data_IF_733185163058
#
_entry.id   IF_733185163058
#
_cell.length_a   1.000
_cell.length_b   1.000
_cell.length_c   1.000
_cell.angle_alpha   90.00
_cell.angle_beta   90.00
_cell.angle_gamma   90.00
#
_symmetry.space_group_name_H-M   'P 1'
#
loop_
_entity.id
_entity.type
_entity.pdbx_description
1 polymer ?
#
# COMPACT_ATOMS: atom_id res chain seq x y z
N UNK A 1 -1.32 8.34 59.52
CA UNK A 1 -2.63 8.86 59.47
C UNK A 1 -2.85 9.94 58.63
N UNK A 2 -3.90 9.61 57.74
CA UNK A 2 -4.83 10.30 57.37
C UNK A 2 -5.31 10.01 55.70
N UNK A 3 -6.47 9.14 55.92
CA UNK A 3 -7.20 8.97 55.06
C UNK A 3 -7.60 10.11 53.98
N UNK A 4 -7.82 10.50 53.10
CA UNK A 4 -8.78 11.76 52.48
C UNK A 4 -9.47 10.81 51.43
N UNK A 5 -10.71 10.37 51.69
CA UNK A 5 -12.27 9.88 51.08
C UNK A 5 -12.51 11.08 50.26
N UNK A 6 -12.62 11.18 49.06
CA UNK A 6 -13.43 12.58 48.15
C UNK A 6 -14.65 10.94 47.51
N UNK A 7 -15.88 11.35 48.17
CA UNK A 7 -16.90 10.87 47.51
C UNK A 7 -17.58 12.28 46.71
N UNK A 8 -17.78 12.09 45.56
CA UNK A 8 -19.06 13.23 44.79
C UNK A 8 -19.61 12.57 43.48
N UNK A 9 -20.46 12.16 43.72
CA UNK A 9 -22.07 12.04 43.25
C UNK A 9 -22.37 12.11 41.76
N UNK A 10 -22.92 10.85 41.39
CA UNK A 10 -23.96 10.84 40.08
C UNK A 10 -24.19 12.24 39.45
N UNK A 11 -24.49 12.58 38.21
CA UNK A 11 -25.81 13.13 37.62
C UNK A 11 -26.19 12.86 36.29
N UNK A 12 -27.01 11.33 36.25
CA UNK A 12 -28.13 11.18 35.06
C UNK A 12 -28.32 12.27 34.57
N UNK A 13 -28.29 12.10 32.70
CA UNK A 13 -28.76 13.02 31.93
C UNK A 13 -29.16 11.94 31.05
N UNK A 14 -30.14 11.04 30.51
CA UNK A 14 -30.26 10.20 29.21
C UNK A 14 -31.78 10.94 29.11
N UNK A 15 -31.09 11.54 27.26
CA UNK A 15 -32.33 12.26 27.04
C UNK A 15 -32.47 11.01 25.67
N UNK A 16 -34.25 10.83 25.62
CA UNK A 16 -34.08 10.01 24.37
C UNK A 16 -34.01 11.11 22.93
N UNK A 17 -33.23 10.28 22.16
CA UNK A 17 -33.63 11.11 20.58
C UNK A 17 -34.41 10.08 19.97
N UNK A 18 -35.95 10.27 19.94
CA UNK A 18 -36.34 9.14 19.22
C UNK A 18 -38.08 10.37 18.86
N UNK A 19 -37.19 10.98 17.40
CA UNK A 19 -38.57 11.60 16.47
C UNK A 19 -38.16 12.25 15.50
N UNK A 20 -37.56 11.41 14.20
CA UNK A 20 -37.69 12.01 13.24
C UNK A 20 -38.04 10.61 12.04
N UNK A 21 -38.61 10.24 11.74
CA UNK A 21 -39.36 9.00 10.81
C UNK A 21 -40.82 9.53 10.81
N UNK A 22 -41.28 10.57 10.45
CA UNK A 22 -42.71 11.24 9.94
C UNK A 22 -42.77 10.68 8.38
N UNK A 23 -43.92 9.66 8.25
CA UNK A 23 -44.20 9.52 6.92
C UNK A 23 -43.75 9.24 5.73
N UNK A 24 -43.26 8.09 5.62
CA UNK A 24 -42.92 7.28 4.16
C UNK A 24 -43.95 5.60 4.84
N UNK A 25 -45.19 5.91 3.34
CA UNK A 25 -46.35 4.67 3.90
C UNK A 25 -45.46 3.35 3.44
N UNK A 26 -44.95 2.85 4.04
CA UNK A 26 -44.23 1.21 3.48
C UNK A 26 -45.73 0.49 4.11
N UNK A 27 -46.39 0.24 3.60
CA UNK A 27 -47.45 -0.48 3.76
C UNK A 27 -47.40 -1.84 2.88
N UNK A 28 -46.70 -3.07 3.41
CA UNK A 28 -46.87 -4.35 2.71
C UNK A 28 -45.08 -5.35 3.29
N UNK A 29 -43.93 -4.59 3.04
CA UNK A 29 -43.02 -5.27 3.54
C UNK A 29 -41.55 -4.03 4.25
N UNK A 30 -41.88 -4.92 5.48
CA UNK A 30 -40.36 -3.94 6.14
C UNK A 30 -39.21 -4.36 5.71
N UNK A 31 -39.20 -5.11 5.11
CA UNK A 31 -37.30 -5.63 4.47
C UNK A 31 -37.51 -4.65 3.36
N UNK A 32 -38.07 -4.90 2.18
CA UNK A 32 -38.02 -3.74 1.20
C UNK A 32 -37.47 -2.64 1.35
N UNK A 33 -38.26 -1.89 2.47
CA UNK A 33 -38.03 -0.30 3.01
C UNK A 33 -36.46 -0.32 3.78
N UNK A 34 -35.88 -1.48 4.24
CA UNK A 34 -34.63 -0.96 4.87
C UNK A 34 -33.32 -1.08 3.64
N UNK A 35 -33.68 -1.92 2.28
CA UNK A 35 -33.28 -1.69 1.38
C UNK A 35 -33.01 -0.39 0.86
N UNK A 36 -34.17 -0.07 0.11
CA UNK A 36 -34.43 1.23 0.00
C UNK A 36 -33.78 2.33 0.60
N UNK A 37 -33.63 2.51 1.88
CA UNK A 37 -33.17 3.71 2.82
C UNK A 37 -31.60 3.69 3.00
N UNK A 38 -31.37 2.33 2.40
CA UNK A 38 -29.85 2.27 2.37
C UNK A 38 -29.23 2.38 0.83
N UNK A 39 -29.84 2.51 0.23
CA UNK A 39 -29.80 2.88 -1.40
C UNK A 39 -29.96 4.50 -1.83
N UNK A 40 -30.67 5.17 -0.33
CA UNK A 40 -31.02 6.34 -1.59
C UNK A 40 -30.35 7.41 -0.52
N UNK A 41 -29.39 7.02 -0.21
CA UNK A 41 -28.17 8.07 -0.01
C UNK A 41 -26.65 8.06 -0.95
N UNK A 42 -27.09 7.69 -1.39
CA UNK A 42 -25.97 7.63 -2.79
C UNK A 42 -26.29 8.32 -3.98
N UNK A 43 -27.56 9.56 -3.73
CA UNK A 43 -27.77 10.52 -4.59
C UNK A 43 -26.77 11.69 -4.15
N UNK A 44 -25.91 12.66 -4.69
CA UNK A 44 -24.94 13.72 -5.11
C UNK A 44 -24.17 13.12 -3.58
N UNK A 45 -22.61 12.22 -4.12
CA UNK A 45 -21.76 12.60 -4.15
C UNK A 45 -21.30 13.48 -5.48
N UNK A 46 -21.42 14.62 -5.48
CA UNK A 46 -20.46 15.14 -6.79
C UNK A 46 -18.80 14.90 -7.30
N UNK A 47 -19.15 14.20 -8.32
CA UNK A 47 -17.71 13.39 -8.94
C UNK A 47 -16.97 14.88 -7.88
N UNK A 48 -16.06 14.87 -7.18
CA UNK A 48 -14.97 15.29 -7.13
C UNK A 48 -14.18 14.99 -8.15
N UNK A 49 -13.83 16.10 -9.14
CA UNK A 49 -12.95 16.32 -10.32
C UNK A 49 -11.42 15.83 -9.97
N UNK A 50 -11.37 14.83 -9.62
CA UNK A 50 -9.97 14.83 -9.24
C UNK A 50 -9.04 14.89 -10.42
N UNK A 51 -8.19 16.10 -10.34
CA UNK A 51 -7.55 17.05 -10.99
C UNK A 51 -7.18 15.85 -11.93
N UNK A 52 -7.16 16.41 -13.41
CA UNK A 52 -6.58 15.42 -14.42
C UNK A 52 -5.43 14.90 -14.08
N UNK A 53 -4.66 14.00 -13.99
CA UNK A 53 -3.42 13.56 -14.31
C UNK A 53 -2.14 14.43 -15.04
N UNK A 54 -1.87 14.88 -14.07
CA UNK A 54 -0.63 16.62 -14.68
C UNK A 54 0.25 15.81 -15.56
N UNK A 55 -0.08 15.96 -16.70
CA UNK A 55 0.68 15.26 -17.85
C UNK A 55 1.63 14.11 -17.63
N UNK A 56 1.74 12.72 -18.63
CA UNK A 56 2.55 11.83 -18.33
C UNK A 56 3.70 12.28 -17.81
N UNK A 57 3.77 11.79 -16.33
CA UNK A 57 5.69 12.13 -15.73
C UNK A 57 6.16 11.22 -16.93
N UNK A 58 7.36 12.21 -17.31
CA UNK A 58 8.62 11.68 -17.95
C UNK A 58 8.96 9.68 -17.62
N UNK A 59 8.37 9.28 -18.43
CA UNK A 59 8.95 7.83 -19.05
C UNK A 59 10.48 7.80 -18.34
N UNK A 60 10.86 6.96 -17.18
CA UNK A 60 12.07 6.92 -16.71
C UNK A 60 12.62 6.57 -17.86
N UNK A 61 13.92 7.21 -18.51
CA UNK A 61 14.82 6.59 -19.46
C UNK A 61 15.47 5.60 -19.26
N UNK A 62 15.66 4.63 -19.54
CA UNK A 62 16.26 3.57 -19.30
C UNK A 62 17.63 4.07 -18.61
N UNK A 63 18.14 3.91 -17.32
CA UNK A 63 19.46 4.41 -16.67
C UNK A 63 20.50 3.44 -17.40
N UNK A 64 21.47 4.29 -18.01
CA UNK A 64 22.25 3.27 -18.50
C UNK A 64 23.27 3.15 -17.90
N UNK A 65 23.73 2.09 -18.07
CA UNK A 65 24.74 1.44 -17.07
C UNK A 65 25.23 0.46 -16.28
N UNK A 66 24.50 -0.39 -16.14
CA UNK A 66 23.81 -1.65 -14.93
C UNK A 66 24.59 -2.92 -15.53
N UNK A 67 25.48 -3.36 -15.65
CA UNK A 67 26.31 -5.00 -16.29
C UNK A 67 25.06 -6.07 -15.83
N UNK A 68 24.80 -6.78 -16.61
CA UNK A 68 23.55 -7.27 -16.48
C UNK A 68 24.68 -9.18 -16.07
N UNK A 69 24.56 -9.19 -15.13
CA UNK A 69 25.06 -10.41 -14.50
C UNK A 69 24.60 -12.18 -14.56
N UNK A 70 23.88 -12.16 -15.77
CA UNK A 70 23.33 -12.74 -16.12
C UNK A 70 22.82 -12.62 -17.87
N UNK A 71 23.43 -13.46 -18.50
CA UNK A 71 23.22 -13.63 -20.75
C UNK A 71 21.78 -13.44 -20.20
N UNK A 72 20.88 -12.68 -19.48
CA UNK A 72 19.50 -12.39 -20.44
C UNK A 72 19.61 -10.98 -20.11
N UNK A 73 19.10 -10.31 -21.20
CA UNK A 73 18.92 -8.82 -21.34
C UNK A 73 17.42 -8.84 -20.07
N UNK A 74 17.70 -7.46 -19.19
CA UNK A 74 16.34 -7.23 -18.28
C UNK A 74 15.41 -6.67 -18.83
N UNK A 75 14.49 -7.37 -18.29
CA UNK A 75 13.11 -7.13 -18.73
C UNK A 75 12.41 -5.93 -18.83
N UNK A 76 11.76 -5.76 -20.05
CA UNK A 76 11.04 -4.32 -20.36
C UNK A 76 10.33 -3.99 -18.97
N UNK A 77 10.30 -2.41 -18.30
CA UNK A 77 9.14 -2.05 -17.39
C UNK A 77 8.28 -1.89 -18.16
N UNK A 78 6.98 -2.17 -17.24
CA UNK A 78 5.77 -2.13 -17.61
C UNK A 78 5.18 -0.98 -16.79
N UNK A 79 5.14 0.57 -17.21
CA UNK A 79 4.98 1.78 -16.95
C UNK A 79 2.88 1.29 -16.77
N UNK A 80 2.09 0.58 -17.51
CA UNK A 80 1.09 0.57 -17.21
C UNK A 80 0.37 -0.36 -15.99
N UNK A 81 1.35 -1.16 -15.64
CA UNK A 81 0.79 -1.88 -14.70
C UNK A 81 1.67 -1.13 -13.07
N UNK A 82 2.85 -0.67 -13.61
CA UNK A 82 3.48 0.25 -12.48
C UNK A 82 2.33 1.44 -12.01
N UNK A 83 1.57 2.27 -12.79
CA UNK A 83 0.43 3.10 -12.96
C UNK A 83 -0.47 2.59 -12.18
N UNK A 84 -1.07 1.50 -12.38
CA UNK A 84 -1.88 0.78 -11.51
C UNK A 84 -1.85 0.37 -10.29
N UNK A 85 -1.23 0.14 -9.87
CA UNK A 85 0.25 -0.45 -8.54
C UNK A 85 0.16 1.03 -7.72
N UNK A 86 0.59 2.27 -8.20
CA UNK A 86 0.73 3.38 -7.70
C UNK A 86 -0.39 3.70 -7.28
N UNK A 87 -1.87 3.91 -8.21
CA UNK A 87 -2.67 4.32 -8.03
C UNK A 87 -3.69 3.54 -7.26
N UNK A 88 -3.61 1.88 -7.12
CA UNK A 88 -4.48 1.32 -6.13
C UNK A 88 -3.58 1.62 -4.99
N UNK A 89 -2.71 1.95 -4.07
CA UNK A 89 -1.84 2.06 -3.22
C UNK A 89 -2.30 3.83 -2.78
N UNK A 90 -2.38 5.01 -3.43
CA UNK A 90 -2.70 5.61 -3.59
C UNK A 90 -3.81 6.13 -3.10
N UNK A 91 -4.82 5.14 -3.24
CA UNK A 91 -6.37 5.31 -3.21
C UNK A 91 -6.30 4.71 -1.78
N UNK A 92 -5.66 3.83 -1.01
CA UNK A 92 -5.69 3.19 0.16
C UNK A 92 -5.14 4.30 1.31
N UNK A 93 -5.75 4.15 1.94
CA UNK A 93 -5.26 4.97 3.40
C UNK A 93 -5.38 4.41 4.30
N UNK A 94 -5.19 3.83 5.12
CA UNK A 94 -5.69 3.38 6.16
C UNK A 94 -5.54 4.32 7.50
N UNK A 95 -4.65 5.47 7.29
CA UNK A 95 -5.07 7.04 7.98
C UNK A 95 -4.02 6.94 9.31
N UNK A 96 -3.39 5.24 9.48
CA UNK A 96 -2.40 4.99 10.71
C UNK A 96 -1.55 4.11 10.78
N UNK A 97 -0.16 4.10 11.45
CA UNK A 97 0.85 3.79 11.15
C UNK A 97 0.60 2.26 11.82
N UNK A 98 -0.28 0.96 11.53
CA UNK A 98 -0.68 0.31 12.68
C UNK A 98 0.55 -1.21 12.33
N UNK A 99 1.45 -0.93 11.66
CA UNK A 99 2.33 -2.20 11.70
C UNK A 99 1.75 -2.82 10.77
N UNK A 100 0.72 -2.65 9.96
CA UNK A 100 0.21 -3.27 9.06
C UNK A 100 0.86 -3.32 7.23
N UNK A 101 1.88 -2.45 7.14
CA UNK A 101 2.63 -2.06 5.77
C UNK A 101 2.72 -3.55 4.76
N UNK A 102 2.95 -4.73 5.72
CA UNK A 102 2.62 -6.14 4.40
C UNK A 102 1.13 -6.00 4.04
N UNK A 103 0.07 -6.34 4.69
CA UNK A 103 -0.70 -6.53 4.27
C UNK A 103 -1.96 -5.48 3.60
N UNK A 104 -1.28 -3.89 4.05
CA UNK A 104 -1.78 -2.99 3.26
C UNK A 104 -0.99 -3.51 1.75
N UNK A 105 0.24 -3.35 1.25
CA UNK A 105 0.70 -3.30 0.50
C UNK A 105 0.30 -4.98 -0.82
N UNK A 106 0.18 -6.02 0.28
CA UNK A 106 -0.19 -7.34 -0.48
C UNK A 106 -1.97 -7.11 -0.67
N UNK A 107 -3.06 -6.11 -0.10
CA UNK A 107 -3.92 -5.97 -0.90
C UNK A 107 -4.04 -4.93 -1.97
N UNK A 108 -2.91 -4.22 -2.42
CA UNK A 108 -2.89 -3.46 -3.09
C UNK A 108 -2.16 -4.11 -4.16
N UNK A 109 -1.57 -5.05 -4.50
CA UNK A 109 -0.73 -5.86 -4.72
C UNK A 109 -2.12 -6.55 -5.61
N UNK A 110 -2.76 -6.98 -5.25
CA UNK A 110 -3.84 -7.80 -5.42
C UNK A 110 -5.12 -6.91 -6.35
N UNK A 111 -5.17 -6.09 -5.79
CA UNK A 111 -6.19 -4.85 -6.54
C UNK A 111 -5.07 -4.42 -7.49
N UNK A 112 -4.27 -4.25 -8.15
CA UNK A 112 -3.88 -3.96 -9.07
C UNK A 112 -3.58 -5.09 -9.72
N UNK A 113 -3.60 -6.34 -9.73
CA UNK A 113 -3.71 -7.83 -10.65
C UNK A 113 -2.00 -7.99 -10.57
N UNK A 114 -0.94 -7.67 -9.89
CA UNK A 114 0.11 -8.46 -9.72
C UNK A 114 0.03 -9.82 -9.42
N UNK A 115 -0.53 -9.86 -8.31
CA UNK A 115 -1.02 -11.33 -7.74
C UNK A 115 -2.17 -11.43 -7.71
N UNK A 116 -2.32 -12.70 -7.56
CA UNK A 116 -4.02 -13.70 -7.69
C UNK A 116 -3.90 -14.29 -6.14
N UNK A 117 -5.05 -13.49 -5.56
CA UNK A 117 -5.23 -14.27 -3.83
C UNK A 117 -4.79 -15.69 -3.77
N UNK A 118 -5.11 -16.80 -4.54
CA UNK A 118 -4.55 -18.09 -4.47
C UNK A 118 -2.83 -18.22 -4.93
N UNK A 119 -2.61 -16.88 -5.53
CA UNK A 119 -0.93 -17.60 -5.66
C UNK A 119 -0.35 -17.18 -4.65
N UNK A 120 -0.45 -16.17 -3.24
CA UNK A 120 0.11 -16.22 -2.73
C UNK A 120 0.74 -17.39 -1.58
N UNK A 121 -0.43 -18.71 -2.02
CA UNK A 121 -0.38 -19.88 -0.93
C UNK A 121 0.45 -20.74 -2.21
N UNK A 122 0.22 -20.68 -3.42
CA UNK A 122 0.73 -21.53 -4.72
C UNK A 122 2.25 -21.38 -4.58
N UNK A 123 2.47 -20.00 -4.24
CA UNK A 123 4.15 -19.53 -4.50
C UNK A 123 4.53 -19.79 -3.26
N UNK A 124 4.27 -19.54 -2.15
CA UNK A 124 4.40 -19.98 -0.35
C UNK A 124 5.11 -18.82 0.14
N UNK A 125 4.71 -17.26 -0.71
CA UNK A 125 5.02 -16.55 0.10
C UNK A 125 4.68 -15.93 1.27
N UNK A 126 5.80 -15.64 2.15
CA UNK A 126 5.25 -15.23 3.59
C UNK A 126 4.56 -14.68 3.61
N UNK A 127 3.36 -14.85 4.54
CA UNK A 127 1.83 -13.76 4.42
C UNK A 127 1.94 -13.08 5.63
N UNK A 128 3.32 -12.51 5.96
CA UNK A 128 3.12 -11.92 7.20
C UNK A 128 4.26 -10.93 7.13
N UNK A 129 5.26 -10.89 6.55
CA UNK A 129 6.03 -9.85 7.31
C UNK A 129 7.08 -9.48 5.73
N UNK A 130 7.37 -7.84 5.94
CA UNK A 130 7.82 -7.88 4.67
C UNK A 130 9.62 -8.25 4.11
N UNK A 131 9.94 -8.21 5.34
CA UNK A 131 11.63 -9.15 5.29
C UNK A 131 11.65 -10.33 4.39
N UNK A 132 10.41 -10.98 4.73
CA UNK A 132 9.72 -12.80 4.14
C UNK A 132 9.97 -12.72 3.12
N UNK A 133 9.12 -11.35 2.61
CA UNK A 133 8.48 -11.10 1.29
C UNK A 133 10.12 -10.52 0.45
N UNK A 134 11.22 -10.16 0.89
CA UNK A 134 11.97 -9.62 -0.07
C UNK A 134 13.22 -10.93 0.17
N UNK A 135 13.23 -11.96 1.40
CA UNK A 135 13.92 -13.23 1.44
C UNK A 135 13.34 -14.25 0.45
N UNK A 136 12.11 -14.07 0.32
CA UNK A 136 11.36 -14.78 -1.10
C UNK A 136 11.41 -14.53 -2.25
N UNK A 137 11.50 -12.73 -2.41
CA UNK A 137 11.94 -12.56 -3.34
C UNK A 137 13.20 -12.71 -4.26
N UNK A 138 14.42 -12.82 -3.50
CA UNK A 138 15.68 -12.65 -3.56
C UNK A 138 15.71 -13.89 -4.29
N UNK A 139 15.52 -15.50 -3.82
CA UNK A 139 15.46 -16.53 -4.00
C UNK A 139 14.79 -17.41 -4.97
N UNK A 140 13.59 -16.15 -5.37
CA UNK A 140 12.50 -17.24 -6.38
C UNK A 140 12.38 -15.93 -7.70
N UNK A 141 13.65 -15.44 -7.67
CA UNK A 141 13.82 -14.41 -9.03
C UNK A 141 13.09 -14.83 -10.72
N UNK A 142 13.01 -16.37 -10.42
CA UNK A 142 12.39 -16.61 -12.22
C UNK A 142 10.99 -16.63 -11.81
N UNK A 143 10.45 -17.35 -10.21
CA UNK A 143 8.84 -16.70 -10.30
C UNK A 143 8.77 -15.66 -10.25
N UNK A 144 9.20 -15.07 -9.45
CA UNK A 144 9.01 -13.57 -9.82
C UNK A 144 8.67 -12.90 -11.27
N UNK A 145 9.66 -13.14 -11.57
CA UNK A 145 9.49 -12.77 -13.53
C UNK A 145 8.45 -13.39 -14.58
N UNK A 146 8.27 -14.96 -14.14
CA UNK A 146 7.66 -15.47 -14.75
C UNK A 146 5.77 -15.75 -14.18
N UNK A 147 5.89 -15.81 -13.22
CA UNK A 147 3.84 -15.62 -12.46
C UNK A 147 3.62 -14.50 -11.83
N UNK A 148 4.62 -13.38 -11.67
CA UNK A 148 4.27 -12.35 -11.27
C UNK A 148 4.54 -11.09 -11.97
N UNK A 149 5.73 -10.99 -12.95
CA UNK A 149 5.75 -10.26 -13.83
C UNK A 149 6.42 -8.74 -12.91
N UNK A 150 7.53 -9.31 -12.09
CA UNK A 150 8.27 -8.62 -11.38
C UNK A 150 9.45 -9.05 -11.45
N UNK A 151 10.74 -7.74 -11.42
CA UNK A 151 11.67 -7.50 -11.68
C UNK A 151 12.43 -6.98 -10.39
N UNK A 152 13.63 -7.30 -9.96
CA UNK A 152 14.54 -6.84 -8.76
C UNK A 152 15.65 -5.56 -9.76
N UNK A 153 15.13 -4.50 -9.70
CA UNK A 153 16.38 -3.73 -10.38
C UNK A 153 17.50 -3.17 -9.03
N UNK A 154 18.67 -2.93 -9.50
CA UNK A 154 19.21 -2.32 -8.43
C UNK A 154 18.87 -0.99 -7.70
N UNK A 155 19.09 -0.84 -6.32
CA UNK A 155 18.36 0.52 -5.88
C UNK A 155 19.33 1.61 -6.14
N UNK A 156 18.61 2.80 -6.88
CA UNK A 156 19.40 3.65 -7.05
C UNK A 156 20.06 4.35 -5.85
N UNK A 157 21.33 5.07 -6.20
CA UNK A 157 21.45 5.96 -4.98
C UNK A 157 20.84 7.48 -4.51
N UNK A 158 20.04 7.65 -5.54
CA UNK A 158 18.76 8.80 -5.36
C UNK A 158 17.76 7.93 -5.21
N UNK A 159 17.03 8.59 -4.33
CA UNK A 159 15.37 8.01 -4.36
C UNK A 159 14.66 8.56 -5.34
N UNK A 160 14.99 9.74 -5.85
CA UNK A 160 14.34 10.23 -6.78
C UNK A 160 14.12 9.79 -7.80
N UNK A 161 15.36 8.42 -8.39
CA UNK A 161 15.37 7.77 -9.05
C UNK A 161 14.56 6.45 -9.14
N UNK A 162 14.33 6.22 -8.05
CA UNK A 162 12.88 5.01 -8.24
C UNK A 162 12.05 5.20 -8.67
N UNK A 163 11.16 4.76 -10.00
CA UNK A 163 9.92 3.91 -10.65
C UNK A 163 8.99 4.35 -9.47
N UNK A 164 8.20 4.87 -10.63
CA UNK A 164 6.74 5.08 -9.92
C UNK A 164 5.87 3.66 -9.78
N UNK A 165 5.31 3.39 -9.04
CA UNK A 165 4.78 1.90 -9.14
C UNK A 165 5.96 1.06 -8.74
N UNK A 166 6.96 1.28 -8.01
CA UNK A 166 8.33 -0.10 -7.36
C UNK A 166 7.42 -0.43 -6.51
N UNK A 167 7.64 -1.28 -5.81
CA UNK A 167 7.49 -2.22 -4.50
C UNK A 167 9.42 -1.95 -4.16
N UNK A 168 8.99 -0.95 -2.99
CA UNK A 168 10.61 -1.14 -1.80
C UNK A 168 10.14 -2.18 -0.52
N UNK A 169 11.22 -3.05 -0.48
CA UNK A 169 10.63 -4.04 1.03
C UNK A 169 12.52 -3.51 1.42
N UNK A 170 12.35 -3.34 2.70
CA UNK A 170 12.90 -3.02 3.78
C UNK A 170 13.73 -4.25 4.05
N UNK A 171 14.62 -4.80 3.92
CA UNK A 171 15.41 -6.25 5.34
C UNK A 171 14.68 -4.94 6.37
N UNK A 172 15.04 -6.51 7.18
CA UNK A 172 15.33 -6.54 9.12
C UNK A 172 15.97 -5.17 9.48
N UNK A 173 15.37 -4.38 10.35
CA UNK A 173 16.58 -3.42 10.80
C UNK A 173 17.25 -1.96 9.85
N UNK A 174 16.32 -2.37 8.57
CA UNK A 174 17.30 -1.11 7.92
C UNK A 174 16.12 0.05 7.80
N UNK A 175 17.19 0.88 7.77
CA UNK A 175 16.01 2.34 7.48
C UNK A 175 15.43 2.82 8.96
N UNK A 176 15.80 2.30 10.00
CA UNK A 176 15.37 2.40 11.25
C UNK A 176 14.03 1.79 11.50
N UNK A 177 13.86 0.83 10.22
CA UNK A 177 12.96 -0.19 10.45
C UNK A 177 12.44 -1.38 10.88
N UNK A 178 11.42 -1.87 11.46
CA UNK A 178 11.25 -3.19 12.46
C UNK A 178 12.29 -3.99 12.25
N UNK A 179 13.19 -4.43 13.20
CA UNK A 179 14.07 -5.41 13.56
C UNK A 179 13.56 -6.68 13.02
N UNK A 180 12.18 -7.12 13.66
CA UNK A 180 11.82 -8.51 13.33
C UNK A 180 11.35 -8.09 11.76
N UNK A 181 10.28 -7.48 11.10
CA UNK A 181 9.64 -7.69 9.95
C UNK A 181 10.37 -7.31 8.99
N UNK A 182 10.90 -5.89 9.15
CA UNK A 182 11.27 -5.06 8.10
C UNK A 182 10.13 -3.74 7.85
N UNK A 183 10.01 -3.61 6.51
CA UNK A 183 9.40 -2.49 6.20
C UNK A 183 8.76 -2.78 4.54
N UNK A 184 7.83 -2.90 3.72
CA UNK A 184 7.07 -2.65 2.47
C UNK A 184 6.53 -1.37 2.19
N UNK A 185 6.58 -0.82 1.05
CA UNK A 185 5.48 0.41 0.81
C UNK A 185 5.91 0.35 -1.07
N UNK A 186 4.95 0.75 -1.43
CA UNK A 186 4.75 1.09 -3.11
C UNK A 186 5.06 2.75 -3.43
N UNK A 187 5.79 3.17 -4.09
CA UNK A 187 6.24 4.30 -4.47
C UNK A 187 4.86 4.85 -5.63
N UNK A 188 4.30 5.53 -5.02
CA UNK A 188 3.04 6.36 -5.70
C UNK A 188 3.17 7.42 -6.62
N UNK A 189 4.34 8.41 -6.13
CA UNK A 189 4.68 9.22 -6.68
C UNK A 189 6.03 9.69 -6.50
N UNK A 190 6.81 10.44 -7.37
CA UNK A 190 8.50 10.48 -7.09
C UNK A 190 8.94 11.13 -5.45
N UNK A 191 9.90 10.30 -4.85
CA UNK A 191 10.17 10.20 -3.56
C UNK A 191 8.79 10.70 -2.59
N UNK A 192 7.85 9.88 -2.64
CA UNK A 192 6.54 9.42 -2.28
C UNK A 192 6.00 7.96 -1.94
N UNK A 193 5.77 7.41 -0.92
CA UNK A 193 5.44 5.94 -1.04
C UNK A 193 4.52 5.73 0.05
N UNK A 194 3.74 4.86 -0.31
CA UNK A 194 2.57 4.63 0.62
C UNK A 194 2.85 3.19 1.01
N UNK A 195 2.48 2.84 2.08
CA UNK A 195 1.70 1.39 3.04
C UNK A 195 0.83 1.89 4.06
N UNK A 196 1.06 1.25 5.40
CA UNK A 196 -0.32 1.46 6.32
C UNK A 196 0.09 2.64 6.96
N UNK A 197 0.79 3.73 6.31
CA UNK A 197 0.85 5.61 5.94
C UNK A 197 1.64 5.56 4.81
N UNK A 198 1.48 7.31 4.51
CA UNK A 198 1.82 7.69 3.35
C UNK A 198 3.36 8.54 3.56
N UNK A 199 4.14 8.41 3.21
CA UNK A 199 5.59 9.50 3.70
C UNK A 199 6.67 9.97 2.32
N UNK A 200 7.19 11.15 2.56
CA UNK A 200 8.26 11.01 1.82
C UNK A 200 9.63 9.85 2.21
N UNK A 201 9.83 9.04 1.25
CA UNK A 201 11.30 8.61 1.08
C UNK A 201 12.48 9.45 2.26
N UNK A 202 13.00 8.63 2.90
CA UNK A 202 14.15 9.27 3.24
C UNK A 202 15.78 9.14 2.47
N UNK A 203 16.25 10.24 2.30
CA UNK A 203 17.39 10.24 1.05
C UNK A 203 18.84 9.60 2.15
N UNK A 204 18.69 9.54 3.19
CA UNK A 204 19.81 9.18 4.03
C UNK A 204 19.86 7.25 3.77
N UNK A 205 18.58 7.26 3.65
CA UNK A 205 18.36 5.34 3.32
C UNK A 205 19.08 4.65 1.84
N UNK A 206 18.83 5.43 1.21
CA UNK A 206 19.26 5.23 -0.67
C UNK A 206 21.07 5.96 -0.46
N UNK A 207 21.32 7.31 -0.14
CA UNK A 207 22.70 7.47 -0.16
C UNK A 207 23.86 6.57 0.42
N UNK A 208 23.81 5.85 1.85
CA UNK A 208 24.47 5.21 2.56
C UNK A 208 24.55 3.46 1.82
N UNK A 209 25.76 3.25 0.80
CA UNK A 209 25.74 1.92 0.26
C UNK A 209 25.25 0.47 1.15
N UNK A 210 25.92 0.91 2.78
CA UNK A 210 25.57 -0.54 3.26
C UNK A 210 24.33 -0.58 3.42
N UNK A 211 23.51 0.57 4.08
CA UNK A 211 21.72 0.55 4.04
C UNK A 211 21.15 0.09 2.98
N UNK A 212 21.90 0.75 1.83
CA UNK A 212 21.11 0.78 0.21
C UNK A 212 20.91 -0.78 -0.11
N UNK A 213 21.86 -1.69 0.72
CA UNK A 213 21.66 -3.20 -0.07
C UNK A 213 20.97 -4.01 0.54
N UNK A 214 20.53 -3.53 1.83
CA UNK A 214 19.20 -4.15 2.46
C UNK A 214 17.66 -3.54 2.25
N UNK A 215 17.64 -2.67 0.78
CA UNK A 215 16.74 -2.17 0.22
C UNK A 215 16.38 -3.15 -1.51
N UNK A 216 15.68 -2.98 -1.24
CA UNK A 216 14.93 -3.98 -2.67
C UNK A 216 13.73 -3.18 -3.12
N UNK A 217 14.17 -2.63 -4.33
CA UNK A 217 13.68 -2.24 -5.63
C UNK A 217 13.13 -3.07 -6.53
N UNK A 218 11.65 -3.57 -6.50
CA UNK A 218 10.96 -4.25 -7.27
C UNK A 218 10.01 -3.74 -8.62
N UNK A 219 10.23 -4.12 -9.40
CA UNK A 219 9.02 -3.49 -10.96
C UNK A 219 8.85 -4.00 -11.62
N UNK A 220 7.41 -3.56 -11.72
CA UNK A 220 6.41 -4.61 -13.09
C UNK A 220 7.31 -4.32 -14.00
N UNK A 221 7.26 -5.45 -14.84
CA UNK A 221 7.91 -5.53 -16.31
C UNK A 221 6.87 -6.71 -17.01
N UNK A 222 6.87 -6.88 -18.22
CA UNK A 222 6.40 -7.23 -19.39
C UNK A 222 6.22 -8.78 -19.72
#
# INVERSE_FOLDING_TARGET
MKKILLITTLAALAAPVLNLAAEQNCAGDPFACMVNSVMGSMRELKAVEMPEPSAPLLLAEAVPGIPARTGLAAPEFDPERAALLAQAAAAGNLGYFDRKCYEYVSYHMEKAGVIRPEQWAQLKIGPDHAADFAEWAGLNKELMLSELKLYRIPTPEDKMAVPVGSILVYERGVCDFSAKSGHIEVVTQPNWACSDGCENLDQACFADPETRKGIYVIVPVK
#
